data_IF_643513158657
#
_entry.id   IF_643513158657
#
_cell.length_a   1.000
_cell.length_b   1.000
_cell.length_c   1.000
_cell.angle_alpha   90.00
_cell.angle_beta   90.00
_cell.angle_gamma   90.00
#
_symmetry.space_group_name_H-M   'P 1'
#
loop_
_entity.id
_entity.type
_entity.pdbx_description
1 polymer ?
#
# COMPACT_ATOMS: atom_id res chain seq x y z
N UNK A 1 2.57 -7.24 2.62
CA UNK A 1 1.84 -6.19 3.23
C UNK A 1 1.80 -6.50 4.78
N UNK A 2 1.08 -4.87 4.99
CA UNK A 2 0.97 -4.42 6.17
C UNK A 2 0.04 -3.20 6.38
N UNK A 3 -0.97 -4.08 7.05
CA UNK A 3 -2.30 -3.03 7.57
C UNK A 3 -2.05 -1.82 8.62
N UNK A 4 -1.49 -0.71 8.55
CA UNK A 4 -1.30 0.24 9.41
C UNK A 4 -2.00 0.46 10.32
N UNK A 5 -3.37 0.98 9.84
CA UNK A 5 -4.27 1.89 10.54
C UNK A 5 -5.77 1.31 9.36
N UNK A 6 -7.00 1.83 10.24
CA UNK A 6 -8.66 1.83 10.02
C UNK A 6 -8.97 2.49 10.41
N UNK A 7 -9.88 3.41 9.67
CA UNK A 7 -10.32 4.71 10.14
C UNK A 7 -11.33 4.69 9.70
N UNK A 8 -12.69 5.49 10.33
CA UNK A 8 -14.20 5.62 10.09
C UNK A 8 -15.07 4.73 10.79
N UNK A 9 -16.15 5.11 10.64
CA UNK A 9 -17.32 4.61 11.30
C UNK A 9 -17.63 2.66 10.11
N UNK A 10 -18.19 1.98 10.83
CA UNK A 10 -18.38 0.76 10.43
C UNK A 10 -18.82 0.23 8.60
N UNK A 11 -20.11 2.02 8.50
CA UNK A 11 -20.09 2.21 6.96
C UNK A 11 -19.49 2.54 5.95
N UNK A 12 -18.23 3.37 6.74
CA UNK A 12 -16.95 3.97 6.17
C UNK A 12 -16.07 4.11 6.26
N UNK A 13 -15.38 2.53 6.59
CA UNK A 13 -14.07 2.49 7.19
C UNK A 13 -13.17 3.05 5.67
N UNK A 14 -12.08 3.13 6.57
CA UNK A 14 -10.79 3.52 5.61
C UNK A 14 -9.70 2.76 5.76
N UNK A 15 -8.99 1.78 4.92
CA UNK A 15 -8.00 1.37 5.46
C UNK A 15 -6.54 2.10 4.48
N UNK A 16 -5.48 1.59 5.33
CA UNK A 16 -4.35 2.52 5.07
C UNK A 16 -3.43 0.93 4.96
N UNK A 17 -2.79 0.67 3.71
CA UNK A 17 -1.93 -0.45 3.75
C UNK A 17 -0.45 0.14 3.09
N UNK A 18 0.84 -0.72 3.41
CA UNK A 18 1.58 -0.68 3.74
C UNK A 18 2.30 -1.99 2.78
N UNK A 19 3.24 -1.60 1.31
CA UNK A 19 4.12 -2.71 1.12
C UNK A 19 5.45 -2.67 1.54
N UNK A 20 6.00 -3.55 2.37
CA UNK A 20 7.74 -3.74 2.51
C UNK A 20 8.08 -4.83 1.74
N UNK A 21 9.48 -4.21 1.39
CA UNK A 21 10.18 -5.19 0.87
C UNK A 21 11.81 -5.31 1.97
N UNK A 22 11.98 -6.53 2.80
CA UNK A 22 12.71 -6.30 3.91
C UNK A 22 11.66 -5.34 4.76
N UNK A 23 13.15 -4.58 5.00
CA UNK A 23 13.05 -3.23 5.86
C UNK A 23 12.57 -1.89 5.44
N UNK A 24 12.50 -1.90 4.22
CA UNK A 24 12.06 -0.89 3.15
C UNK A 24 10.21 -0.67 3.10
N UNK A 25 10.17 0.21 2.84
CA UNK A 25 8.35 0.77 2.66
C UNK A 25 8.59 1.06 1.09
N UNK A 26 8.51 0.46 0.52
CA UNK A 26 8.11 0.26 -1.24
C UNK A 26 6.76 1.03 -1.71
N UNK A 27 5.43 0.79 -0.75
CA UNK A 27 4.42 0.80 -1.48
C UNK A 27 3.54 1.56 -0.23
N UNK A 28 2.65 2.24 -0.64
CA UNK A 28 1.26 2.38 0.21
C UNK A 28 -0.01 3.25 -0.53
N UNK A 29 -1.00 2.17 0.23
CA UNK A 29 -2.27 2.45 -0.85
C UNK A 29 -3.43 3.16 0.41
N UNK A 30 -4.63 3.47 0.12
CA UNK A 30 -5.58 3.83 1.15
C UNK A 30 -6.78 3.74 0.35
N UNK A 31 -7.45 2.78 0.65
CA UNK A 31 -9.11 2.38 0.35
C UNK A 31 -10.56 2.34 1.07
N UNK A 32 -11.51 2.39 0.47
CA UNK A 32 -12.60 2.15 1.41
C UNK A 32 -13.02 0.27 1.79
N UNK A 33 -12.24 -0.54 1.05
CA UNK A 33 -11.59 -1.82 1.49
C UNK A 33 -10.28 -1.87 1.45
N UNK A 34 -10.06 -3.33 2.83
CA UNK A 34 -8.60 -3.35 2.68
C UNK A 34 -8.11 -4.18 1.31
N UNK A 35 -8.39 -4.85 0.20
CA UNK A 35 -8.55 -5.15 -1.05
C UNK A 35 -7.76 -4.02 -2.09
N UNK A 36 -8.87 -2.76 -1.67
CA UNK A 36 -8.58 -1.40 -2.56
C UNK A 36 -7.17 -0.83 -2.18
N UNK A 37 -7.16 -1.23 -0.90
CA UNK A 37 -5.54 -0.36 0.05
C UNK A 37 -4.79 -0.89 -0.20
N UNK A 38 -4.77 -2.31 -0.20
CA UNK A 38 -3.50 -3.37 -1.05
C UNK A 38 -3.39 -3.41 -2.38
N UNK A 39 -4.31 -3.06 -3.11
CA UNK A 39 -4.30 -3.10 -5.19
C UNK A 39 -3.31 -1.90 -5.16
N UNK A 40 -4.06 -0.71 -4.05
CA UNK A 40 -2.87 1.05 -4.49
C UNK A 40 -1.35 0.90 -3.87
N UNK A 41 -1.56 -0.31 -3.04
CA UNK A 41 0.50 0.06 -1.81
C UNK A 41 1.05 -1.48 -3.27
N UNK A 42 0.81 -2.05 -3.72
CA UNK A 42 0.94 -3.27 -4.71
C UNK A 42 1.67 -2.55 -6.05
N UNK A 43 0.66 -1.49 -6.43
CA UNK A 43 0.93 -0.45 -7.37
C UNK A 43 1.61 0.27 -7.50
N UNK A 44 2.15 1.20 -6.21
CA UNK A 44 3.03 2.09 -6.00
C UNK A 44 4.28 1.28 -5.69
N UNK A 45 4.22 -0.07 -5.17
CA UNK A 45 5.69 -0.71 -5.12
C UNK A 45 5.88 -1.52 -6.24
N UNK A 46 4.76 -1.72 -7.40
CA UNK A 46 5.33 -1.73 -8.70
C UNK A 46 6.34 -0.40 -9.53
N UNK A 47 5.60 0.46 -9.09
CA UNK A 47 6.43 1.63 -9.66
C UNK A 47 7.48 1.68 -9.21
N UNK A 48 7.72 1.80 -7.85
CA UNK A 48 9.25 1.84 -7.19
C UNK A 48 10.40 1.27 -7.82
N UNK A 49 10.15 -0.35 -7.48
CA UNK A 49 10.59 -1.32 -7.95
C UNK A 49 11.40 -1.36 -9.39
N UNK A 50 10.61 -0.76 -10.19
CA UNK A 50 10.21 -0.82 -11.45
C UNK A 50 11.58 0.61 -11.72
N UNK A 51 11.31 1.43 -11.47
CA UNK A 51 12.14 2.38 -11.17
C UNK A 51 13.66 2.75 -10.79
N UNK A 52 13.82 1.71 -9.83
CA UNK A 52 14.89 1.29 -9.09
C UNK A 52 15.97 0.14 -9.70
N UNK A 53 14.95 -0.95 -10.54
CA UNK A 53 15.91 -1.08 -11.75
C UNK A 53 15.78 -0.68 -13.09
N UNK A 54 15.59 0.13 -13.28
CA UNK A 54 15.68 0.95 -14.31
C UNK A 54 17.19 2.03 -14.36
N UNK A 55 17.11 2.03 -13.04
CA UNK A 55 18.53 3.27 -12.61
C UNK A 55 19.32 2.63 -12.15
N UNK A 56 19.97 1.26 -12.82
CA UNK A 56 20.94 0.28 -12.12
C UNK A 56 21.71 -0.24 -13.66
#
# INVERSE_FOLDING_TARGET
YELEKETGPDHDKTFYVSVLVGDKKVGYGVGKSKKAAEQKAAEKALEVLQKEKNAQ
#
